data_IF_336408874651
#
_entry.id   IF_336408874651
#
_cell.length_a   1.000
_cell.length_b   1.000
_cell.length_c   1.000
_cell.angle_alpha   90.00
_cell.angle_beta   90.00
_cell.angle_gamma   90.00
#
_symmetry.space_group_name_H-M   'P 1'
#
loop_
_entity.id
_entity.type
_entity.pdbx_description
1 polymer ?
#
# COMPACT_ATOMS: atom_id res chain seq x y z
N UNK A 1 -9.36 -2.11 -0.60
CA UNK A 1 -8.08 -2.35 -0.93
C UNK A 1 -7.41 -2.83 -2.19
N UNK A 2 -7.95 -3.65 -3.03
CA UNK A 2 -8.06 -4.06 -4.43
C UNK A 2 -7.80 -3.59 -5.27
N UNK A 3 -8.96 -2.42 -5.45
CA UNK A 3 -8.70 -1.45 -6.16
C UNK A 3 -7.41 -0.59 -5.85
N UNK A 4 -7.58 0.03 -4.66
CA UNK A 4 -6.30 1.11 -4.25
C UNK A 4 -5.13 0.59 -5.12
N UNK A 5 -4.94 -0.91 -5.12
CA UNK A 5 -3.48 -1.69 -5.26
C UNK A 5 -3.63 -1.94 -7.00
N UNK A 6 -4.89 -1.75 -7.35
CA UNK A 6 -4.96 -1.52 -9.17
C UNK A 6 -4.87 0.05 -9.44
N UNK A 7 -5.27 0.96 -8.62
CA UNK A 7 -4.71 2.18 -8.82
C UNK A 7 -3.20 2.67 -8.77
N UNK A 8 -2.75 2.24 -7.49
CA UNK A 8 -1.45 2.82 -7.36
C UNK A 8 -0.50 2.02 -8.59
N UNK A 9 -0.74 0.97 -8.83
CA UNK A 9 0.02 -0.05 -9.86
C UNK A 9 -0.03 0.87 -11.29
N UNK A 10 -1.31 1.46 -11.25
CA UNK A 10 -1.39 2.06 -12.82
C UNK A 10 -0.24 3.35 -12.57
N UNK A 11 -0.80 4.42 -11.28
CA UNK A 11 -0.08 5.65 -11.06
C UNK A 11 1.25 5.63 -11.36
N UNK A 12 1.92 4.47 -10.98
CA UNK A 12 3.47 4.50 -10.07
C UNK A 12 4.19 3.61 -12.12
N UNK A 13 3.31 3.16 -13.06
CA UNK A 13 3.47 2.62 -14.19
C UNK A 13 4.32 1.33 -14.00
N UNK A 14 3.69 0.52 -12.77
CA UNK A 14 4.48 -1.00 -12.53
C UNK A 14 3.03 -2.12 -13.28
N UNK A 15 4.10 -3.13 -13.32
CA UNK A 15 2.83 -4.04 -13.63
C UNK A 15 2.91 -5.02 -12.60
N UNK A 16 1.75 -5.43 -11.82
CA UNK A 16 0.83 -6.43 -11.35
C UNK A 16 1.42 -7.56 -11.81
N UNK A 17 1.84 -8.70 -10.72
CA UNK A 17 1.98 -10.17 -10.91
C UNK A 17 1.09 -10.83 -10.66
N UNK A 18 0.40 -11.58 -10.75
CA UNK A 18 -0.59 -11.97 -10.20
C UNK A 18 -1.83 -11.25 -9.45
N UNK A 19 -2.78 -11.70 -8.41
CA UNK A 19 -3.42 -11.11 -7.77
C UNK A 19 -3.30 -10.69 -6.72
N UNK A 20 -3.62 -9.68 -6.25
CA UNK A 20 -3.76 -9.01 -5.10
C UNK A 20 -4.10 -9.56 -3.84
N UNK A 21 -3.07 -10.27 -2.66
CA UNK A 21 -3.93 -11.37 -2.22
C UNK A 21 -4.51 -10.30 -0.80
N UNK A 22 -5.58 -10.23 -0.02
CA UNK A 22 -5.93 -9.22 0.88
C UNK A 22 -6.41 -10.33 2.07
N UNK A 23 -6.12 -10.81 3.15
CA UNK A 23 -6.52 -11.47 4.25
C UNK A 23 -7.20 -10.35 5.19
N UNK A 24 -8.04 -10.96 6.18
CA UNK A 24 -8.81 -10.02 7.10
C UNK A 24 -8.31 -11.02 8.69
N UNK A 25 -7.88 -10.92 8.92
CA UNK A 25 -7.14 -11.62 10.33
C UNK A 25 -6.92 -11.10 11.69
N UNK A 26 -6.63 -11.98 12.54
CA UNK A 26 -6.34 -10.86 13.97
C UNK A 26 -7.71 -11.54 14.85
N UNK A 27 -7.28 -12.19 16.20
CA UNK A 27 -8.15 -13.31 16.88
C UNK A 27 -9.09 -12.19 17.69
N UNK A 28 -8.43 -11.26 18.30
CA UNK A 28 -8.94 -9.87 19.22
C UNK A 28 -9.54 -8.47 18.11
N UNK A 29 -10.38 -7.86 18.30
CA UNK A 29 -10.22 -6.69 17.35
C UNK A 29 -9.30 -6.12 17.80
N UNK A 30 -8.66 -5.68 19.07
CA UNK A 30 -7.80 -4.65 18.93
C UNK A 30 -6.70 -4.86 17.86
N UNK A 31 -6.36 -6.21 17.39
CA UNK A 31 -5.39 -6.68 16.40
C UNK A 31 -5.85 -6.67 15.20
N UNK A 32 -7.45 -6.50 15.10
CA UNK A 32 -7.82 -6.96 13.85
C UNK A 32 -7.76 -5.94 12.74
N UNK A 33 -7.06 -6.58 11.59
CA UNK A 33 -7.33 -6.14 10.20
C UNK A 33 -7.09 -6.58 9.16
N UNK A 34 -6.53 -6.00 7.47
CA UNK A 34 -6.52 -5.96 6.47
C UNK A 34 -5.05 -5.98 6.44
N UNK A 35 -4.47 -7.45 5.66
CA UNK A 35 -3.02 -7.20 5.48
C UNK A 35 -2.98 -7.68 3.81
N UNK A 36 -2.54 -6.73 3.13
CA UNK A 36 -2.63 -7.21 1.26
C UNK A 36 -1.07 -7.71 1.52
N UNK A 37 -0.82 -7.87 0.00
CA UNK A 37 0.21 -8.24 -0.89
C UNK A 37 0.15 -8.13 -2.20
N UNK A 38 1.01 -7.21 -3.17
CA UNK A 38 0.38 -7.44 -4.47
C UNK A 38 2.22 -7.60 -4.47
N UNK A 39 2.42 -8.80 -5.39
CA UNK A 39 3.97 -9.12 -6.61
C UNK A 39 3.43 -7.86 -7.59
N UNK A 40 4.88 -7.13 -7.68
CA UNK A 40 5.04 -6.14 -9.09
C UNK A 40 6.33 -7.14 -9.49
N UNK A 41 6.44 -6.51 -10.74
CA UNK A 41 7.63 -7.12 -11.70
C UNK A 41 9.09 -7.02 -11.19
N UNK A 42 9.58 -7.79 -10.47
CA UNK A 42 10.66 -7.48 -9.94
C UNK A 42 10.54 -7.45 -8.03
N UNK A 43 9.62 -6.72 -7.65
CA UNK A 43 9.76 -6.01 -6.46
C UNK A 43 7.87 -6.15 -5.85
N UNK A 44 7.87 -5.61 -4.58
CA UNK A 44 6.61 -5.89 -4.11
C UNK A 44 5.71 -4.44 -3.16
N UNK A 45 4.37 -4.65 -3.63
CA UNK A 45 3.56 -3.72 -2.75
C UNK A 45 3.05 -4.40 -1.57
N UNK A 46 2.93 -3.42 -0.37
CA UNK A 46 2.20 -4.69 0.93
C UNK A 46 1.80 -3.46 1.70
N UNK A 47 0.78 -3.93 2.58
CA UNK A 47 -0.30 -3.28 3.36
C UNK A 47 -0.89 -3.53 4.59
N UNK A 48 -0.91 -2.97 5.66
CA UNK A 48 -1.64 -3.33 6.65
C UNK A 48 -2.28 -2.27 7.03
N UNK A 49 -4.29 -2.54 7.25
CA UNK A 49 -5.06 -1.78 7.38
C UNK A 49 -5.26 -2.24 9.24
N UNK A 50 -5.23 -1.04 10.07
CA UNK A 50 -5.70 -1.93 11.32
C UNK A 50 -6.66 -0.99 11.81
N UNK A 51 -7.99 -2.02 12.31
CA UNK A 51 -9.47 -1.72 12.50
C UNK A 51 -9.42 -0.38 13.40
N UNK A 52 -8.67 -0.87 14.77
CA UNK A 52 -9.37 0.20 15.69
C UNK A 52 -8.26 1.64 15.65
N UNK A 53 -7.33 1.49 15.07
CA UNK A 53 -6.56 2.99 15.10
C UNK A 53 -7.06 3.75 13.81
N UNK A 54 -8.14 2.76 12.71
CA UNK A 54 -8.40 3.05 11.22
C UNK A 54 -6.71 3.59 10.77
N UNK A 55 -6.04 2.85 10.52
CA UNK A 55 -4.77 3.77 10.12
C UNK A 55 -4.43 2.65 8.57
N UNK A 56 -3.57 3.02 7.56
CA UNK A 56 -2.75 2.20 6.73
C UNK A 56 -1.19 2.31 7.23
N UNK A 57 -0.54 1.26 6.88
CA UNK A 57 0.38 1.40 6.88
C UNK A 57 1.07 0.88 5.43
N UNK A 58 1.87 1.07 4.51
CA UNK A 58 1.83 1.02 3.20
C UNK A 58 3.17 0.84 2.63
N UNK A 59 3.92 0.02 2.29
CA UNK A 59 5.23 -0.15 1.94
C UNK A 59 5.18 -0.47 0.07
N UNK A 60 5.90 0.68 -0.13
CA UNK A 60 5.66 0.68 -2.04
C UNK A 60 7.61 0.34 -2.25
N UNK A 61 7.74 -0.85 -2.43
CA UNK A 61 9.18 -1.14 -2.73
C UNK A 61 9.50 -1.61 -4.25
N UNK A 62 9.63 -0.89 -5.20
CA UNK A 62 9.63 -0.99 -6.40
C UNK A 62 11.42 -0.70 -7.17
N UNK A 63 11.76 -1.31 -8.05
CA UNK A 63 13.16 -1.47 -8.95
C UNK A 63 12.89 -0.21 -9.88
N UNK A 64 11.50 0.48 -10.09
CA UNK A 64 11.65 1.52 -10.60
C UNK A 64 11.10 2.22 -10.31
N UNK A 65 11.80 3.84 -10.44
CA UNK A 65 11.74 5.20 -9.79
C UNK A 65 10.29 5.59 -9.97
N UNK A 66 9.85 6.01 -8.65
CA UNK A 66 8.34 6.39 -8.99
C UNK A 66 8.96 7.94 -7.58
N UNK A 67 8.17 9.21 -7.71
CA UNK A 67 7.79 9.92 -6.63
C UNK A 67 7.56 9.70 -5.81
N UNK A 68 7.81 9.41 -4.75
CA UNK A 68 6.93 8.85 -3.16
C UNK A 68 5.80 10.30 -3.04
N UNK A 69 6.23 11.63 -3.36
CA UNK A 69 5.17 12.67 -2.88
C UNK A 69 4.12 12.30 -3.63
N UNK A 70 3.70 12.35 -4.72
CA UNK A 70 2.94 11.49 -5.53
C UNK A 70 1.91 10.31 -5.06
N UNK A 71 2.67 9.35 -4.70
CA UNK A 71 2.27 8.41 -4.18
C UNK A 71 1.43 8.59 -3.10
N UNK A 72 1.97 9.21 -2.15
CA UNK A 72 1.58 9.98 -0.58
C UNK A 72 0.32 10.39 -0.80
N UNK A 73 0.24 11.38 -1.63
CA UNK A 73 -1.07 12.25 -2.39
C UNK A 73 -2.18 11.41 -2.61
N UNK A 74 -1.52 10.43 -3.38
CA UNK A 74 -2.98 9.63 -4.55
C UNK A 74 -3.55 8.79 -2.95
N UNK A 75 -2.25 7.98 -2.06
CA UNK A 75 -2.90 7.50 -0.87
C UNK A 75 -3.51 8.16 0.43
N UNK A 76 -3.40 9.53 0.27
CA UNK A 76 -4.31 10.53 1.44
C UNK A 76 -5.53 10.68 0.76
N UNK A 77 -5.43 11.01 -0.70
CA UNK A 77 -7.19 11.06 -1.18
C UNK A 77 -8.15 9.87 -1.35
N UNK A 78 -7.24 9.02 -1.95
CA UNK A 78 -7.87 7.72 -2.01
C UNK A 78 -8.63 6.84 -0.40
N UNK A 79 -7.88 6.83 0.74
CA UNK A 79 -8.44 6.73 2.01
C UNK A 79 -9.01 7.64 2.81
N UNK A 80 -8.64 9.04 1.95
CA UNK A 80 -9.27 10.41 2.65
C UNK A 80 -8.69 10.58 4.39
N UNK A 81 -7.73 10.60 4.02
CA UNK A 81 -6.75 10.61 5.49
C UNK A 81 -6.41 11.79 5.76
N UNK A 82 -6.22 12.11 7.18
CA UNK A 82 -6.37 13.54 7.88
C UNK A 82 -4.74 13.53 7.37
N UNK A 83 -4.11 12.87 7.42
CA UNK A 83 -2.38 13.03 7.29
C UNK A 83 -1.92 12.21 6.86
N UNK A 84 -0.91 12.32 6.15
CA UNK A 84 0.07 11.22 5.80
C UNK A 84 1.29 11.14 6.33
N UNK A 85 2.67 10.41 6.63
CA UNK A 85 3.76 10.34 7.14
C UNK A 85 4.73 9.74 6.32
N UNK A 86 5.44 9.68 5.61
CA UNK A 86 6.24 9.47 4.39
C UNK A 86 7.75 9.29 4.99
N UNK A 87 8.24 8.02 4.79
CA UNK A 87 10.00 7.28 4.92
C UNK A 87 9.81 6.84 3.43
N UNK A 88 10.66 7.50 2.70
CA UNK A 88 12.03 7.21 1.57
C UNK A 88 13.07 7.25 1.57
N UNK A 89 13.14 5.64 1.00
CA UNK A 89 14.80 5.72 1.08
C UNK A 89 15.54 4.99 -0.64
N UNK A 90 16.13 5.88 -1.11
CA UNK A 90 16.64 5.59 -2.38
C UNK A 90 17.51 4.70 -2.81
N UNK A 91 17.40 3.20 -2.94
CA UNK A 91 18.42 1.74 -2.95
C UNK A 91 18.60 2.31 -4.72
N UNK A 92 19.92 2.79 -4.65
CA UNK A 92 20.92 2.75 -5.73
C UNK A 92 22.39 2.10 -5.24
#
# INVERSE_FOLDING_TARGET
IKQYVVELCTLIDMKRFGECQVVHFGEEERVAGYSMIQLIETSLISGHFANLTNSAYIDVFSCKAYDPDTVAEFTREFFRASFVEVHATKRM
#
